data_IF_605538877983
#
_entry.id   IF_605538877983
#
_cell.length_a   1.000
_cell.length_b   1.000
_cell.length_c   1.000
_cell.angle_alpha   90.00
_cell.angle_beta   90.00
_cell.angle_gamma   90.00
#
_symmetry.space_group_name_H-M   'P 1'
#
loop_
_entity.id
_entity.type
_entity.pdbx_description
1 polymer ?
#
# COMPACT_ATOMS: atom_id res chain seq x y z
N UNK A 1 -7.67 -25.28 10.70
CA UNK A 1 -6.36 -25.57 9.63
C UNK A 1 -6.78 -25.08 8.14
N UNK A 2 -7.85 -25.39 7.19
CA UNK A 2 -8.08 -24.87 6.22
C UNK A 2 -8.19 -23.07 6.54
N UNK A 3 -9.05 -22.26 7.40
CA UNK A 3 -9.16 -21.28 7.59
C UNK A 3 -7.86 -20.56 7.81
N UNK A 4 -6.54 -20.80 8.83
CA UNK A 4 -5.71 -20.20 8.56
C UNK A 4 -4.93 -20.06 7.25
N UNK A 5 -4.78 -21.38 6.36
CA UNK A 5 -4.16 -21.22 5.14
C UNK A 5 -5.22 -19.89 4.45
N UNK A 6 -6.15 -19.85 4.39
CA UNK A 6 -7.05 -18.82 3.57
C UNK A 6 -6.29 -17.59 3.69
N UNK A 7 -6.55 -17.33 5.10
CA UNK A 7 -6.04 -16.26 5.46
C UNK A 7 -4.60 -15.19 5.57
N UNK A 8 -3.81 -16.76 5.25
CA UNK A 8 -2.36 -16.55 4.69
C UNK A 8 -2.49 -16.28 3.34
N UNK A 9 -2.90 -16.96 2.34
CA UNK A 9 -3.57 -16.34 1.38
C UNK A 9 -3.66 -14.56 0.61
N UNK A 10 -4.41 -14.33 1.79
CA UNK A 10 -5.30 -13.13 1.84
C UNK A 10 -4.42 -12.15 2.35
N UNK A 11 -3.94 -12.45 3.49
CA UNK A 11 -2.60 -11.49 4.09
C UNK A 11 -1.21 -11.45 2.75
N UNK A 12 -0.86 -12.54 1.94
CA UNK A 12 -0.12 -12.46 1.03
C UNK A 12 -0.07 -11.76 0.03
N UNK A 13 -1.81 -11.58 -0.68
CA UNK A 13 -2.36 -10.77 -1.40
C UNK A 13 -2.55 -9.28 -0.89
N UNK A 14 -2.59 -8.94 -0.03
CA UNK A 14 -2.76 -7.46 0.76
C UNK A 14 -1.15 -7.13 0.69
N UNK A 15 -0.41 -7.77 1.11
CA UNK A 15 1.15 -7.23 1.09
C UNK A 15 1.57 -7.29 -0.42
N UNK A 16 1.14 -7.95 -1.44
CA UNK A 16 1.29 -7.96 -3.02
C UNK A 16 0.79 -6.36 -2.96
N UNK A 17 -0.63 -6.25 -3.00
CA UNK A 17 -1.17 -5.02 -3.51
C UNK A 17 -0.14 -3.74 -2.98
N UNK A 18 0.24 -3.68 -1.78
CA UNK A 18 0.23 -2.89 -0.83
C UNK A 18 2.29 -2.71 -1.45
N UNK A 19 2.74 -3.24 -1.61
CA UNK A 19 4.12 -3.38 -2.69
C UNK A 19 3.70 -2.60 -3.98
N UNK A 20 3.01 -3.13 -4.15
CA UNK A 20 2.31 -2.78 -6.17
C UNK A 20 2.10 -0.98 -6.03
N UNK A 21 1.37 -0.42 -4.64
CA UNK A 21 0.92 0.69 -4.53
C UNK A 21 2.65 1.61 -4.05
N UNK A 22 2.87 0.96 -3.00
CA UNK A 22 3.90 1.60 -2.55
C UNK A 22 5.37 1.85 -3.53
N UNK A 23 5.64 0.82 -4.27
CA UNK A 23 6.49 0.54 -5.84
C UNK A 23 6.32 1.99 -6.39
N UNK A 24 4.92 1.64 -7.41
CA UNK A 24 4.71 2.52 -7.73
C UNK A 24 4.83 3.99 -7.10
N UNK A 25 5.03 4.36 -6.07
CA UNK A 25 5.16 5.98 -5.75
C UNK A 25 6.23 6.26 -5.25
N UNK A 26 7.10 5.09 -4.93
CA UNK A 26 8.48 5.39 -4.36
C UNK A 26 9.20 5.36 -5.60
N UNK A 27 9.19 4.87 -6.97
CA UNK A 27 10.32 4.28 -7.99
C UNK A 27 10.08 4.91 -9.47
N UNK A 28 8.32 5.40 -9.41
CA UNK A 28 8.08 5.91 -10.85
C UNK A 28 8.00 7.63 -9.98
N UNK A 29 7.95 7.95 -8.32
CA UNK A 29 7.54 9.07 -8.53
C UNK A 29 6.20 9.90 -8.68
N UNK A 30 5.54 8.68 -8.27
CA UNK A 30 3.84 9.13 -8.39
C UNK A 30 3.69 9.89 -6.70
N UNK A 31 3.23 10.65 -6.94
CA UNK A 31 1.96 11.38 -5.58
C UNK A 31 1.02 10.63 -5.99
N UNK A 32 0.89 9.63 -5.03
CA UNK A 32 -0.17 9.44 -4.30
C UNK A 32 -0.95 10.91 -3.92
N UNK A 33 -2.51 10.89 -4.18
CA UNK A 33 -3.16 11.91 -4.04
C UNK A 33 -3.55 11.48 -2.65
N UNK A 34 -3.53 10.88 -1.98
CA UNK A 34 -3.62 10.35 -0.17
C UNK A 34 -2.53 11.11 0.38
N UNK A 35 -1.21 10.54 0.01
CA UNK A 35 0.24 11.49 0.82
C UNK A 35 0.43 12.79 0.37
N UNK A 36 -0.12 13.37 -1.12
CA UNK A 36 -0.08 14.36 -1.36
C UNK A 36 -0.94 15.69 -0.25
N UNK A 37 -2.40 15.38 0.33
CA UNK A 37 -3.15 15.91 1.01
C UNK A 37 -2.26 15.49 2.43
N UNK A 38 -1.79 14.89 2.62
CA UNK A 38 -1.03 14.52 4.03
C UNK A 38 0.05 15.32 4.32
N UNK A 39 1.02 15.33 3.03
CA UNK A 39 2.20 16.21 3.39
C UNK A 39 1.26 17.86 3.59
N UNK A 40 0.36 18.55 2.48
CA UNK A 40 -0.27 19.48 2.34
C UNK A 40 -0.35 19.86 3.85
N UNK A 41 -1.47 19.04 4.45
CA UNK A 41 -2.20 18.94 6.12
C UNK A 41 -0.50 19.17 6.93
N UNK A 42 0.14 18.48 6.83
CA UNK A 42 1.56 18.54 7.83
C UNK A 42 2.29 20.25 7.88
N UNK A 43 2.12 20.65 6.18
CA UNK A 43 3.20 21.84 6.15
C UNK A 43 2.29 23.27 6.50
N UNK A 44 0.98 22.74 6.68
CA UNK A 44 0.30 23.97 7.01
C UNK A 44 0.23 24.47 8.61
#
# INVERSE_FOLDING_TARGET
MKSSIFARLQWLEALTIYRAIFHDVVFKGGSLPFFRNFIVNMER
#
